data_IF_332753251912
#
_entry.id   IF_332753251912
#
_cell.length_a   1.000
_cell.length_b   1.000
_cell.length_c   1.000
_cell.angle_alpha   90.00
_cell.angle_beta   90.00
_cell.angle_gamma   90.00
#
_symmetry.space_group_name_H-M   'P 1'
#
loop_
_entity.id
_entity.type
_entity.pdbx_description
1 polymer ?
#
# COMPACT_ATOMS: atom_id res chain seq x y z
N UNK A 1 -10.75 -23.27 14.08
CA UNK A 1 -10.48 -22.22 13.21
C UNK A 1 -8.91 -21.36 13.62
N UNK A 2 -8.36 -21.38 12.57
CA UNK A 2 -7.06 -21.06 13.24
C UNK A 2 -6.90 -19.73 13.32
N UNK A 3 -6.19 -19.17 14.57
CA UNK A 3 -6.04 -17.54 14.72
C UNK A 3 -5.33 -17.48 13.66
N UNK A 4 -6.03 -16.09 13.25
CA UNK A 4 -4.91 -14.84 12.51
C UNK A 4 -3.57 -14.83 12.56
N UNK A 5 -2.39 -15.24 12.17
CA UNK A 5 -0.95 -14.67 12.40
C UNK A 5 -0.95 -13.59 13.26
N UNK A 6 -0.14 -13.17 14.16
CA UNK A 6 -0.05 -11.77 14.54
C UNK A 6 1.30 -11.08 14.84
N UNK A 7 1.70 -9.69 14.06
CA UNK A 7 3.16 -9.46 14.37
C UNK A 7 3.67 -9.41 15.33
N UNK A 8 4.94 -10.26 15.42
CA UNK A 8 6.11 -10.30 16.71
C UNK A 8 7.13 -9.45 16.66
N UNK A 9 7.26 -8.93 15.26
CA UNK A 9 8.40 -7.99 15.11
C UNK A 9 7.76 -6.67 14.36
N UNK A 10 7.92 -5.47 14.23
CA UNK A 10 7.45 -4.38 13.28
C UNK A 10 8.80 -3.56 13.03
N UNK A 11 9.37 -3.45 12.17
CA UNK A 11 10.11 -2.12 11.38
C UNK A 11 9.93 -1.38 10.77
N UNK A 12 10.62 -0.35 9.97
CA UNK A 12 10.10 0.70 9.29
C UNK A 12 11.56 0.80 8.66
N UNK A 13 11.78 0.36 7.63
CA UNK A 13 13.20 0.98 7.41
C UNK A 13 13.12 2.29 6.27
N UNK A 14 13.40 3.35 6.43
CA UNK A 14 12.67 4.45 5.90
C UNK A 14 13.90 4.61 4.88
N UNK A 15 15.59 4.39 4.79
CA UNK A 15 16.31 4.66 3.75
C UNK A 15 16.15 3.42 2.56
N UNK A 16 15.19 2.22 2.41
CA UNK A 16 15.22 1.34 1.78
C UNK A 16 13.81 1.36 1.63
N UNK A 17 12.76 2.08 2.17
CA UNK A 17 11.75 1.97 1.77
C UNK A 17 11.02 0.92 2.03
N UNK A 18 11.24 0.35 3.30
CA UNK A 18 10.10 -0.86 3.51
C UNK A 18 9.59 -0.88 4.75
N UNK A 19 8.62 -1.61 4.73
CA UNK A 19 8.22 -2.15 6.36
C UNK A 19 8.34 -3.53 6.20
N UNK A 20 9.60 -4.19 7.31
CA UNK A 20 10.00 -5.37 7.43
C UNK A 20 8.97 -5.74 8.49
N UNK A 21 8.58 -6.89 8.91
CA UNK A 21 6.84 -7.52 9.89
C UNK A 21 7.27 -9.07 9.57
N UNK A 22 7.49 -9.68 10.82
CA UNK A 22 7.48 -10.60 11.10
C UNK A 22 6.19 -11.15 12.20
N UNK A 23 5.78 -12.61 11.88
CA UNK A 23 4.41 -13.14 12.62
C UNK A 23 5.18 -14.23 13.50
N UNK A 24 3.80 -14.39 14.39
CA UNK A 24 3.84 -15.41 15.52
C UNK A 24 4.14 -17.29 14.56
N UNK A 25 3.37 -17.18 13.08
CA UNK A 25 3.90 -18.35 12.01
C UNK A 25 5.43 -18.68 12.26
N UNK A 26 5.95 -17.23 11.97
CA UNK A 26 7.40 -17.74 11.50
C UNK A 26 6.96 -16.76 10.51
N UNK A 27 6.04 -16.86 9.78
CA UNK A 27 6.15 -15.24 8.52
C UNK A 27 6.84 -14.60 8.76
N UNK A 28 7.41 -13.57 7.71
CA UNK A 28 8.02 -12.69 7.62
C UNK A 28 8.04 -12.32 5.71
N UNK A 29 7.73 -10.79 6.10
CA UNK A 29 7.72 -10.50 5.03
C UNK A 29 8.58 -8.58 5.26
N UNK A 30 8.69 -8.30 3.86
CA UNK A 30 9.21 -7.24 3.04
C UNK A 30 8.14 -6.27 2.21
N UNK A 31 7.43 -5.37 2.89
CA UNK A 31 6.22 -4.67 2.20
C UNK A 31 6.90 -3.01 1.94
N UNK A 32 7.27 -3.07 -0.16
CA UNK A 32 7.72 -1.38 -0.07
C UNK A 32 6.35 -0.69 0.30
N UNK A 33 6.94 0.40 1.01
CA UNK A 33 6.33 1.92 1.05
C UNK A 33 5.39 1.92 0.11
N UNK A 34 5.68 2.03 -0.86
CA UNK A 34 4.87 2.05 -2.74
C UNK A 34 3.78 1.11 -2.46
N UNK A 35 4.20 -0.15 -2.05
CA UNK A 35 2.89 -1.03 -2.18
C UNK A 35 2.15 -1.02 -0.89
N UNK A 36 2.41 -0.50 0.00
CA UNK A 36 1.33 -0.02 1.77
C UNK A 36 0.29 1.03 0.70
N UNK A 37 1.03 1.84 0.42
CA UNK A 37 0.39 3.69 -0.09
C UNK A 37 -0.68 2.59 -1.10
N UNK A 38 -0.38 1.78 -2.67
CA UNK A 38 -1.30 2.53 -3.53
C UNK A 38 -1.91 1.08 -3.37
N UNK A 39 -1.75 0.23 -2.20
CA UNK A 39 -3.18 -0.91 -2.12
C UNK A 39 -3.71 -0.31 -0.50
N UNK A 40 -3.57 0.59 -0.28
CA UNK A 40 -4.11 1.23 1.24
C UNK A 40 -5.58 0.60 0.98
N UNK A 41 -5.93 0.37 2.47
CA UNK A 41 -7.40 0.18 2.76
C UNK A 41 -8.66 1.05 2.65
N UNK A 42 -8.37 2.17 2.54
CA UNK A 42 -9.25 3.22 2.57
C UNK A 42 -10.24 3.48 1.62
N UNK A 43 -11.50 4.05 1.97
CA UNK A 43 -12.49 3.74 0.99
C UNK A 43 -12.09 4.56 0.07
N UNK A 44 -10.87 5.99 -0.19
CA UNK A 44 -10.46 6.27 -1.23
C UNK A 44 -9.76 5.79 -2.18
N UNK A 45 -9.19 4.88 -1.73
CA UNK A 45 -8.12 3.38 -2.71
C UNK A 45 -9.26 2.49 -2.77
N UNK A 46 -9.96 1.83 -1.90
CA UNK A 46 -10.95 0.89 -2.52
C UNK A 46 -11.97 1.09 -3.28
N UNK A 47 -12.44 2.44 -3.52
CA UNK A 47 -13.83 2.67 -3.36
C UNK A 47 -15.05 2.01 -2.53
N UNK A 48 -15.97 1.71 -2.91
CA UNK A 48 -17.08 1.32 -2.09
C UNK A 48 -17.82 0.07 -2.27
N UNK A 49 -16.90 -0.95 -3.97
CA UNK A 49 -17.06 -2.35 -3.85
C UNK A 49 -16.30 -2.92 -4.87
N UNK A 50 -15.78 -4.51 -5.01
CA UNK A 50 -15.17 -4.59 -6.17
C UNK A 50 -15.44 -4.01 -7.30
N UNK A 51 -14.11 -3.48 -8.19
CA UNK A 51 -13.71 -2.81 -9.43
C UNK A 51 -14.01 -1.36 -9.49
N UNK A 52 -13.86 -0.62 -7.98
CA UNK A 52 -13.74 0.78 -7.93
C UNK A 52 -13.08 1.14 -7.44
N UNK A 53 -12.28 0.42 -7.40
CA UNK A 53 -10.47 0.75 -6.84
C UNK A 53 -9.93 1.93 -7.84
N UNK A 54 -9.67 2.97 -6.73
CA UNK A 54 -8.59 3.61 -7.76
C UNK A 54 -7.04 3.49 -7.75
N UNK A 55 -6.92 3.98 -9.21
CA UNK A 55 -5.58 3.47 -9.53
C UNK A 55 -4.86 4.87 -9.29
N UNK A 56 -3.61 4.38 -8.16
CA UNK A 56 -2.81 5.25 -7.78
C UNK A 56 -1.69 5.16 -8.19
N UNK A 57 -1.56 6.66 -8.51
CA UNK A 57 -0.58 7.18 -9.26
C UNK A 57 0.66 8.09 -8.76
N UNK A 58 1.79 7.57 -9.34
CA UNK A 58 3.11 9.08 -8.60
C UNK A 58 3.37 8.30 -7.92
N UNK A 59 3.33 7.51 -6.84
CA UNK A 59 3.71 6.73 -5.74
C UNK A 59 4.76 6.07 -5.85
N UNK A 60 5.72 6.48 -6.33
CA UNK A 60 7.07 5.13 -6.47
C UNK A 60 8.00 5.91 -5.49
N UNK A 61 7.78 7.46 -5.16
CA UNK A 61 8.69 7.70 -3.92
C UNK A 61 8.15 8.12 -2.57
N UNK A 62 6.98 7.61 -2.54
CA UNK A 62 6.13 7.73 -1.20
C UNK A 62 6.80 7.52 -0.08
N UNK A 63 7.05 7.96 1.21
CA UNK A 63 7.50 7.71 2.71
C UNK A 63 6.64 7.35 3.85
N UNK A 64 6.80 7.02 4.70
CA UNK A 64 5.56 6.67 6.16
C UNK A 64 6.89 7.47 6.97
N UNK A 65 6.23 8.33 6.94
CA UNK A 65 6.34 9.67 8.36
C UNK A 65 6.09 9.03 9.25
N UNK A 66 5.46 8.19 10.28
CA UNK A 66 5.12 8.12 11.49
C UNK A 66 3.92 6.57 11.05
N UNK A 67 3.63 6.02 12.43
CA UNK A 67 2.79 4.76 12.23
C UNK A 67 2.86 4.79 13.97
N UNK A 68 1.17 4.43 14.00
CA UNK A 68 0.08 3.91 14.87
C UNK A 68 -0.67 3.10 15.45
N UNK A 69 -0.59 2.14 16.61
CA UNK A 69 -1.26 1.12 16.16
C UNK A 69 -2.45 1.34 16.52
N UNK A 70 -3.54 0.88 16.00
CA UNK A 70 -4.90 0.96 16.28
C UNK A 70 -5.38 -0.07 16.69
N UNK A 71 -5.32 -0.03 18.43
CA UNK A 71 -6.12 -1.35 19.23
C UNK A 71 -5.30 -2.61 18.82
N UNK A 72 -5.74 -3.59 19.12
CA UNK A 72 -4.58 -4.72 19.08
C UNK A 72 -4.58 -5.65 17.49
N UNK A 73 -5.48 -4.71 16.60
CA UNK A 73 -5.91 -5.66 15.59
C UNK A 73 -5.02 -5.05 13.99
N UNK A 74 -4.83 -3.74 14.27
CA UNK A 74 -3.75 -3.35 13.22
C UNK A 74 -2.66 -1.88 13.44
N UNK A 75 -2.53 -1.73 12.34
CA UNK A 75 -1.46 0.18 12.09
C UNK A 75 -1.84 0.68 11.33
N UNK A 76 -2.34 1.59 12.07
CA UNK A 76 -2.38 3.16 10.85
C UNK A 76 -1.02 3.89 10.09
N UNK A 77 -0.74 4.36 8.51
CA UNK A 77 0.25 4.71 8.88
C UNK A 77 0.01 6.02 7.72
N UNK A 78 1.28 7.00 7.98
CA UNK A 78 0.68 8.59 7.85
C UNK A 78 2.07 8.66 6.67
N UNK A 79 1.32 8.87 5.53
CA UNK A 79 2.17 8.70 4.35
C UNK A 79 2.89 10.16 4.17
N UNK A 80 4.09 10.23 3.12
CA UNK A 80 3.78 11.38 3.27
C UNK A 80 3.46 12.21 1.90
N UNK A 81 2.72 12.02 1.47
CA UNK A 81 1.60 12.69 0.15
C UNK A 81 0.34 13.12 1.16
N UNK A 82 0.28 12.79 2.55
CA UNK A 82 -0.85 13.16 3.17
C UNK A 82 -1.55 12.48 3.44
N UNK A 83 -1.65 11.00 2.95
CA UNK A 83 -2.49 10.09 3.42
C UNK A 83 -2.57 9.01 4.47
N UNK A 84 -3.20 8.90 5.20
CA UNK A 84 -3.19 8.89 6.29
C UNK A 84 -4.84 8.06 7.18
N UNK A 85 -5.77 7.38 6.41
CA UNK A 85 -6.79 6.98 6.90
C UNK A 85 -7.13 5.18 6.65
N UNK A 86 -5.94 4.62 6.05
CA UNK A 86 -5.75 3.64 5.95
C UNK A 86 -5.29 2.89 7.00
N UNK A 87 -6.59 1.96 7.95
CA UNK A 87 -6.18 0.77 8.55
C UNK A 87 -5.84 -0.58 8.48
N UNK A 88 -4.83 -0.75 8.43
CA UNK A 88 -4.14 -2.26 7.82
C UNK A 88 -4.12 -3.03 9.06
N UNK A 89 -4.78 -3.90 8.94
CA UNK A 89 -4.89 -5.09 10.01
C UNK A 89 -3.97 -5.85 9.83
N UNK A 90 -3.80 -6.80 10.93
CA UNK A 90 -2.38 -8.15 10.64
C UNK A 90 -3.03 -8.79 9.91
N UNK A 91 -4.22 -9.31 9.29
CA UNK A 91 -4.79 -10.44 8.49
C UNK A 91 -4.90 -9.56 7.02
N UNK A 92 -4.56 -8.13 7.01
CA UNK A 92 -4.32 -7.59 5.77
C UNK A 92 -3.11 -7.84 5.50
N UNK A 93 -1.64 -7.53 6.20
CA UNK A 93 -0.30 -7.19 6.27
C UNK A 93 0.01 -8.23 5.62
N UNK A 94 -0.44 -9.66 6.44
CA UNK A 94 -0.45 -10.95 5.85
C UNK A 94 -0.77 -11.18 4.42
N UNK A 95 -1.82 -10.88 4.17
CA UNK A 95 -2.34 -10.96 2.67
C UNK A 95 -1.30 -10.65 1.54
N UNK A 96 -1.22 -8.97 2.24
CA UNK A 96 -0.29 -7.94 1.60
C UNK A 96 1.20 -8.87 1.13
N UNK A 97 1.91 -9.27 1.95
CA UNK A 97 2.99 -10.45 2.47
C UNK A 97 2.81 -11.65 1.42
N UNK A 98 1.75 -12.69 1.34
CA UNK A 98 1.95 -13.94 0.40
C UNK A 98 1.34 -13.59 -1.03
N UNK A 99 0.65 -12.47 -1.13
CA UNK A 99 0.37 -12.11 -2.84
C UNK A 99 1.12 -11.24 -3.39
N UNK A 100 2.46 -10.34 -2.66
CA UNK A 100 3.11 -9.53 -3.00
C UNK A 100 3.61 -9.07 -4.50
N UNK A 101 4.32 -9.87 -4.56
CA UNK A 101 4.24 -10.61 -6.04
C UNK A 101 3.67 -10.22 -7.45
N UNK A 102 2.46 -11.21 -6.93
CA UNK A 102 1.14 -10.96 -7.93
C UNK A 102 0.28 -9.60 -8.05
N UNK A 103 0.18 -9.04 -6.61
CA UNK A 103 -0.23 -7.73 -6.39
C UNK A 103 0.58 -6.54 -7.38
N UNK A 104 1.45 -6.89 -7.22
CA UNK A 104 2.56 -5.76 -7.67
C UNK A 104 2.46 -5.64 -9.09
N UNK A 105 2.32 -7.12 -9.83
CA UNK A 105 2.47 -6.71 -11.60
C UNK A 105 1.23 -6.57 -12.07
N UNK A 106 -0.03 -6.91 -11.44
CA UNK A 106 -0.81 -6.54 -11.74
C UNK A 106 -1.06 -4.95 -11.19
N UNK A 107 -0.92 -4.53 -10.24
CA UNK A 107 -0.35 -2.82 -10.56
C UNK A 107 0.31 -1.96 -11.80
N UNK A 108 1.47 -2.58 -11.99
CA UNK A 108 2.17 -2.53 -13.01
C UNK A 108 1.51 -2.88 -14.09
N UNK A 109 0.56 -3.78 -14.73
CA UNK A 109 0.11 -3.64 -15.36
C UNK A 109 -0.85 -2.60 -15.80
N UNK A 110 -2.08 -2.11 -15.02
CA UNK A 110 -2.59 -1.55 -14.65
C UNK A 110 -2.11 0.27 -15.11
N UNK A 111 -0.95 0.66 -14.82
CA UNK A 111 -0.46 1.55 -15.16
C UNK A 111 0.45 1.47 -16.06
N UNK A 112 0.59 0.82 -17.03
CA UNK A 112 0.93 0.44 -18.77
C UNK A 112 -0.32 0.76 -19.27
N UNK A 113 -1.53 0.33 -18.72
CA UNK A 113 -2.57 0.26 -19.92
C UNK A 113 -3.27 1.91 -19.40
N UNK A 114 -3.03 2.12 -18.18
CA UNK A 114 -3.50 3.85 -18.42
C UNK A 114 -2.89 4.60 -19.05
N UNK A 115 -1.17 4.33 -18.99
CA UNK A 115 0.30 5.00 -19.75
C UNK A 115 0.33 5.92 -18.37
N UNK A 116 0.04 5.42 -16.96
CA UNK A 116 0.42 6.36 -16.17
C UNK A 116 1.93 5.85 -15.83
N UNK A 117 2.41 7.03 -14.84
CA UNK A 117 3.96 6.74 -14.34
C UNK A 117 3.51 6.62 -13.13
N UNK A 118 4.80 5.91 -12.37
CA UNK A 118 4.77 5.87 -10.61
C UNK A 118 5.75 6.67 -10.31
N UNK A 119 6.70 7.45 -11.19
CA UNK A 119 7.10 8.61 -10.57
C UNK A 119 6.11 9.85 -10.39
N UNK A 120 6.27 10.57 -9.45
CA UNK A 120 5.71 11.82 -9.05
C UNK A 120 5.80 12.82 -9.92
N UNK A 121 6.69 12.63 -10.76
CA UNK A 121 7.10 14.38 -11.20
C UNK A 121 6.51 13.72 -12.87
N UNK A 122 6.21 12.65 -13.43
CA UNK A 122 5.34 12.58 -14.54
C UNK A 122 3.95 11.85 -14.13
N UNK A 123 3.50 11.49 -13.33
CA UNK A 123 2.35 11.29 -13.25
C UNK A 123 1.24 12.85 -12.81
N UNK A 124 1.85 14.22 -12.57
CA UNK A 124 1.48 15.49 -12.04
C UNK A 124 1.12 15.73 -14.21
N UNK A 125 1.89 15.42 -15.09
CA UNK A 125 2.01 15.74 -16.16
C UNK A 125 0.60 15.18 -16.83
N UNK A 126 0.29 13.92 -16.77
CA UNK A 126 -1.24 13.31 -16.67
C UNK A 126 -2.37 13.82 -16.11
N UNK A 127 -2.14 14.06 -15.31
CA UNK A 127 -3.85 14.68 -14.29
C UNK A 127 -4.02 15.87 -14.99
N UNK A 128 -2.83 16.83 -15.71
CA UNK A 128 -3.26 18.01 -16.52
C UNK A 128 -3.62 17.69 -17.64
N UNK A 129 -4.17 16.43 -18.39
CA UNK A 129 -4.17 16.46 -19.69
C UNK A 129 -6.28 16.85 -19.49
N UNK A 130 -6.41 17.39 -20.37
CA UNK A 130 -7.93 18.02 -20.47
C UNK A 130 -8.63 16.60 -20.83
N UNK A 131 -9.30 15.96 -20.23
CA UNK A 131 -10.20 14.95 -20.09
C UNK A 131 -11.16 15.14 -21.65
N UNK A 132 -10.79 14.28 -22.57
CA UNK A 132 -11.73 14.01 -23.81
C UNK A 132 -12.81 13.79 -23.75
N UNK A 133 -13.69 15.11 -24.31
CA UNK A 133 -15.29 14.83 -24.30
C UNK A 133 -15.71 13.33 -24.80
#
# INVERSE_FOLDING_TARGET
MMATPTPTDIQLHQVSRKLEITFTDGAHFELPFELLRVYSPSAEVRGHGPGQETLQVGKGEVLINAAEPVGLYGINFFFSDGHNTGIYSWEYLYELGVNQAALWDEYLKRMKAAGASRDPGIAKMFEHRPKAK
#
